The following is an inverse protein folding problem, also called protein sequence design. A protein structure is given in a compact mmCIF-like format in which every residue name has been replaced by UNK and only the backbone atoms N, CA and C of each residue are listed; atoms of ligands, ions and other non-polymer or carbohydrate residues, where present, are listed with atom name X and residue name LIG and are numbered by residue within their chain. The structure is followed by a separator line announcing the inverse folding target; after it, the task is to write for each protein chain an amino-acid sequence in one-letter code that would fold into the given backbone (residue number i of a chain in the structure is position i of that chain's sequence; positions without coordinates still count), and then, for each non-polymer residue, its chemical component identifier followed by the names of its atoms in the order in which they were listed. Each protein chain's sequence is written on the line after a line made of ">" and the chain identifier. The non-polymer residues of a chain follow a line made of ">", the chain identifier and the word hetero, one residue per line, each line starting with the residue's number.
data_IF_739608273359
#
_entry.id   IF_739608273359
#
_cell.length_a   1.000
_cell.length_b   1.000
_cell.length_c   1.000
_cell.angle_alpha   90.00
_cell.angle_beta   90.00
_cell.angle_gamma   90.00
#
_symmetry.space_group_name_H-M   'P 1'
#
loop_
_entity.id
_entity.type
_entity.pdbx_description
1 polymer ?
#
# COMPACT_ATOMS: atom_id res chain seq x y z
N UNK A 1 -9.98 14.89 25.72
CA UNK A 1 -9.10 14.09 25.91
C UNK A 1 -9.17 12.70 25.24
N UNK A 2 -10.08 11.92 25.20
CA UNK A 2 -10.81 11.04 23.99
C UNK A 2 -9.64 11.04 22.66
N UNK A 3 -10.57 12.21 22.42
CA UNK A 3 -10.22 12.48 20.58
C UNK A 3 -8.87 12.09 20.48
N UNK A 4 -7.63 12.76 21.51
CA UNK A 4 -6.58 12.33 20.62
C UNK A 4 -5.55 11.51 21.13
N UNK A 5 -6.18 10.24 21.37
CA UNK A 5 -5.83 9.44 21.75
C UNK A 5 -5.97 8.28 20.63
N UNK A 6 -6.85 8.65 19.88
CA UNK A 6 -7.37 8.10 18.41
C UNK A 6 -6.38 8.55 17.19
N UNK A 7 -5.89 9.76 17.43
CA UNK A 7 -4.97 10.47 16.58
C UNK A 7 -3.34 9.99 16.84
N UNK A 8 -3.01 8.76 18.07
CA UNK A 8 -1.68 9.06 18.25
C UNK A 8 -0.85 7.39 17.27
N UNK A 9 -2.06 6.56 16.25
CA UNK A 9 -1.67 5.59 15.50
C UNK A 9 -1.75 5.71 14.21
N UNK A 10 -2.29 7.26 13.78
CA UNK A 10 -1.72 7.81 12.44
C UNK A 10 -1.78 9.01 12.24
N UNK A 11 -1.36 9.53 11.19
CA UNK A 11 -1.18 11.14 10.40
C UNK A 11 -2.43 11.19 9.78
N UNK A 12 -2.48 12.99 10.17
CA UNK A 12 -3.54 13.26 9.52
C UNK A 12 -3.68 13.49 8.36
N UNK A 13 -5.29 12.96 7.61
CA UNK A 13 -5.55 12.59 5.95
C UNK A 13 -4.89 13.88 4.71
N UNK A 14 -4.44 13.91 4.16
CA UNK A 14 -3.73 15.03 3.25
C UNK A 14 -4.09 14.46 1.96
N UNK A 15 -4.01 15.62 0.98
CA UNK A 15 -4.27 15.46 -0.42
C UNK A 15 -2.98 15.75 -0.71
N UNK A 16 -2.02 14.66 -1.80
CA UNK A 16 -1.13 14.31 -2.95
C UNK A 16 -1.25 14.82 -3.69
N UNK A 17 -0.06 14.92 -4.79
CA UNK A 17 -0.07 14.90 -6.09
C UNK A 17 0.74 13.66 -5.88
N UNK A 18 0.69 12.83 -6.54
CA UNK A 18 1.82 11.46 -6.42
C UNK A 18 2.43 10.89 -7.95
N UNK A 19 2.83 10.32 -8.16
CA UNK A 19 4.00 9.81 -9.00
C UNK A 19 3.51 8.57 -9.20
N UNK A 20 3.63 7.74 -10.47
CA UNK A 20 3.42 6.05 -10.36
C UNK A 20 4.63 5.75 -10.06
N UNK A 21 4.88 4.53 -9.33
CA UNK A 21 6.00 3.81 -8.65
C UNK A 21 6.23 2.57 -9.31
N UNK A 22 7.04 2.55 -10.17
CA UNK A 22 7.36 0.86 -11.24
C UNK A 22 7.30 -0.14 -10.36
N UNK A 23 6.51 -0.79 -10.36
CA UNK A 23 6.60 -2.29 -9.50
C UNK A 23 6.95 -3.33 -9.93
N UNK A 24 7.71 -4.44 -9.67
CA UNK A 24 6.81 -5.83 -10.05
C UNK A 24 6.13 -6.77 -9.01
N UNK A 25 4.56 -7.18 -9.41
CA UNK A 25 3.83 -7.24 -8.66
C UNK A 25 3.42 -8.80 -9.55
N UNK A 26 2.83 -9.44 -8.22
CA UNK A 26 2.11 -10.99 -8.72
C UNK A 26 0.56 -10.52 -8.71
N UNK A 27 0.01 -11.30 -9.92
CA UNK A 27 -1.70 -10.43 -9.97
C UNK A 27 -2.44 -11.95 -9.23
N UNK A 28 -3.53 -11.42 -8.36
CA UNK A 28 -4.72 -12.53 -7.90
C UNK A 28 -5.53 -11.77 -8.08
N UNK A 29 -6.96 -12.42 -7.60
CA UNK A 29 -8.40 -12.13 -7.49
C UNK A 29 -8.40 -13.02 -6.31
N UNK A 30 -9.07 -11.94 -5.36
CA UNK A 30 -8.94 -12.35 -3.91
C UNK A 30 -10.39 -12.12 -3.25
N UNK A 31 -10.45 -12.69 -1.90
CA UNK A 31 -11.59 -12.11 -1.39
C UNK A 31 -10.95 -11.61 -0.05
N UNK A 32 -11.52 -10.48 0.53
CA UNK A 32 -11.22 -9.88 1.72
C UNK A 32 -10.20 -10.90 2.51
N UNK A 33 -11.20 -11.81 3.05
CA UNK A 33 -10.38 -11.90 4.70
C UNK A 33 -9.09 -13.60 3.83
N UNK A 34 -8.67 -13.27 2.42
CA UNK A 34 -7.39 -14.04 2.13
C UNK A 34 -6.56 -12.93 1.81
N UNK A 35 -6.04 -11.65 2.21
CA UNK A 35 -5.48 -10.69 2.01
C UNK A 35 -4.19 -10.91 2.66
N UNK A 36 -4.47 -10.94 4.04
CA UNK A 36 -3.43 -10.85 4.98
C UNK A 36 -2.16 -12.55 4.57
N UNK A 37 -2.95 -13.27 3.78
CA UNK A 37 -2.12 -14.23 3.21
C UNK A 37 -1.26 -14.28 2.02
N UNK A 38 -2.24 -13.21 1.11
CA UNK A 38 -2.02 -13.62 0.06
C UNK A 38 -0.85 -12.06 -0.17
N UNK A 39 -1.00 -10.74 -0.15
CA UNK A 39 -0.12 -9.83 0.25
C UNK A 39 0.90 -10.41 0.47
N UNK A 40 1.67 -11.21 1.68
CA UNK A 40 2.73 -11.41 1.72
C UNK A 40 3.58 -12.73 0.80
N UNK A 41 2.78 -13.65 0.28
CA UNK A 41 2.73 -14.40 -0.59
C UNK A 41 3.28 -13.97 -1.96
N UNK A 42 2.64 -12.92 -2.35
CA UNK A 42 3.02 -12.22 -3.44
C UNK A 42 3.96 -11.28 -3.25
N UNK A 43 4.43 -10.62 -2.44
CA UNK A 43 5.92 -9.91 -2.37
C UNK A 43 6.80 -10.86 -2.13
N UNK A 44 6.75 -11.80 -1.39
CA UNK A 44 8.08 -13.32 -1.81
C UNK A 44 8.00 -13.65 -3.17
N UNK A 45 7.22 -13.78 -3.90
CA UNK A 45 7.54 -14.52 -5.21
C UNK A 45 8.41 -12.89 -6.12
N UNK A 46 7.42 -12.15 -5.70
CA UNK A 46 7.88 -10.56 -6.24
C UNK A 46 9.89 -10.51 -6.11
N UNK A 47 9.60 -10.53 -4.81
CA UNK A 47 11.44 -10.80 -4.26
C UNK A 47 12.02 -11.38 -4.98
N UNK A 48 11.79 -12.52 -5.08
CA UNK A 48 12.46 -13.84 -5.31
C UNK A 48 13.08 -13.62 -6.48
N UNK A 49 12.16 -13.20 -8.08
CA UNK A 49 12.56 -12.61 -9.29
C UNK A 49 13.13 -11.77 -9.54
N UNK A 50 12.61 -10.71 -8.35
CA UNK A 50 14.15 -9.20 -8.48
C UNK A 50 15.57 -9.49 -8.42
N UNK A 51 15.38 -10.65 -7.39
CA UNK A 51 17.06 -10.90 -6.19
C UNK A 51 17.28 -12.05 -8.43
N UNK A 52 16.54 -12.54 -8.55
CA UNK A 52 17.06 -13.84 -9.49
C UNK A 52 18.04 -12.30 -10.84
N UNK A 53 17.52 -11.54 -10.62
CA UNK A 53 17.67 -10.37 -11.76
C UNK A 53 19.03 -9.33 -11.15
N UNK A 54 19.66 -9.43 -10.04
CA UNK A 54 20.16 -8.20 -9.50
C UNK A 54 19.51 -6.98 -9.83
N UNK A 55 18.64 -6.81 -9.64
CA UNK A 55 17.81 -5.62 -9.75
C UNK A 55 17.47 -5.12 -8.30
N UNK A 56 17.44 -4.01 -8.44
CA UNK A 56 17.70 -3.04 -6.50
C UNK A 56 15.97 -3.08 -6.53
N UNK A 57 15.61 -3.31 -5.31
CA UNK A 57 14.23 -3.23 -4.98
C UNK A 57 13.56 -2.43 -3.67
N UNK A 58 12.83 -1.73 -3.84
CA UNK A 58 12.72 -0.35 -3.09
C UNK A 58 11.70 -1.41 -2.02
N UNK A 59 10.86 -0.91 -1.27
CA UNK A 59 9.59 -1.20 -0.65
C UNK A 59 8.61 -2.26 -1.20
N UNK A 60 7.67 -3.09 -0.16
CA UNK A 60 6.98 -3.73 -0.42
C UNK A 60 5.37 -3.13 -0.81
N UNK A 61 4.42 -3.01 -1.71
CA UNK A 61 3.78 -2.41 -2.16
C UNK A 61 2.57 -3.63 -2.06
N UNK A 62 1.11 -3.40 -1.93
CA UNK A 62 -0.30 -3.94 -1.99
C UNK A 62 -0.65 -2.47 -3.22
N UNK A 63 -1.67 -3.59 -4.19
CA UNK A 63 -2.46 -2.02 -5.09
C UNK A 63 -3.85 -3.24 -5.62
N UNK A 64 -4.72 -2.22 -5.14
CA UNK A 64 -5.70 -2.48 -4.94
C UNK A 64 -7.00 -2.12 -6.45
N UNK A 65 -6.69 -2.48 -7.27
CA UNK A 65 -7.34 -1.35 -8.45
C UNK A 65 -8.96 -1.54 -8.58
N UNK A 66 -9.92 -2.19 -7.71
CA UNK A 66 -11.29 -2.24 -7.55
C UNK A 66 -11.44 -2.81 -6.53
N UNK A 67 -11.59 -2.27 -5.80
CA UNK A 67 -12.14 -2.49 -4.04
C UNK A 67 -10.97 -3.40 -3.81
N UNK A 68 -11.24 -4.29 -3.28
CA UNK A 68 -10.39 -5.17 -2.75
C UNK A 68 -10.62 -6.68 -3.45
N UNK A 69 -10.55 -6.38 -4.91
CA UNK A 69 -11.06 -7.62 -5.78
C UNK A 69 -9.54 -8.31 -6.23
N UNK A 70 -9.24 -7.61 -7.13
CA UNK A 70 -8.12 -7.93 -8.11
C UNK A 70 -7.20 -6.89 -7.60
N UNK A 71 -6.20 -8.09 -6.83
CA UNK A 71 -4.94 -7.53 -5.91
C UNK A 71 -3.32 -7.51 -6.92
N UNK A 72 -2.74 -6.49 -6.93
CA UNK A 72 -1.20 -6.76 -7.19
C UNK A 72 -0.22 -6.45 -6.17
N UNK A 73 0.24 -7.36 -6.06
CA UNK A 73 1.25 -7.30 -4.32
C UNK A 73 3.10 -7.77 -5.05
N UNK A 74 3.94 -6.58 -4.40
CA UNK A 74 4.92 -6.76 -4.81
C UNK A 74 6.21 -5.75 -4.46
N UNK A 75 6.92 -5.78 -5.13
CA UNK A 75 7.83 -4.61 -4.18
C UNK A 75 8.27 -3.30 -5.63
N UNK A 76 8.92 -2.09 -5.20
CA UNK A 76 9.01 -1.26 -6.08
C UNK A 76 10.02 -1.53 -7.05
N UNK A 77 10.48 -1.24 -7.56
CA UNK A 77 11.61 -1.63 -8.86
C UNK A 77 12.54 -0.20 -8.80
N UNK A 78 13.62 -0.43 -8.62
CA UNK A 78 14.86 0.94 -8.56
C UNK A 78 15.79 0.71 -9.68
N UNK A 79 15.11 -0.39 -10.90
CA UNK A 79 15.90 -0.77 -11.86
C UNK A 79 15.13 -1.61 -12.79
N UNK A 80 15.42 -1.63 -13.89
CA UNK A 80 15.00 -2.57 -15.74
C UNK A 80 14.87 -3.98 -14.76
N UNK A 81 13.83 -4.51 -14.94
CA UNK A 81 13.08 -5.88 -14.76
C UNK A 81 12.64 -6.43 -15.95
N UNK A 82 12.47 -7.31 -16.49
CA UNK A 82 12.51 -8.54 -17.24
C UNK A 82 11.12 -9.29 -16.66
N UNK A 83 10.04 -9.11 -17.26
CA UNK A 83 8.69 -10.13 -16.72
C UNK A 83 9.59 -11.49 -17.10
N UNK A 84 8.71 -12.58 -16.30
CA UNK A 84 9.01 -13.82 -16.18
C UNK A 84 7.72 -14.58 -15.51
N UNK A 85 7.09 -15.39 -15.74
CA UNK A 85 6.79 -16.09 -14.96
C UNK A 85 5.17 -15.98 -14.77
N UNK A 86 4.87 -15.91 -12.95
CA UNK A 86 3.64 -15.05 -12.44
C UNK A 86 4.29 -13.51 -12.18
N UNK A 87 5.31 -13.21 -12.22
CA UNK A 87 5.82 -11.58 -11.52
C UNK A 87 5.67 -10.97 -13.26
N UNK A 88 5.09 -9.89 -12.98
CA UNK A 88 4.81 -8.71 -14.21
C UNK A 88 5.01 -7.34 -14.19
N UNK A 89 5.13 -6.72 -14.26
CA UNK A 89 5.80 -5.13 -14.14
C UNK A 89 4.46 -4.54 -14.39
N UNK A 90 4.33 -3.85 -13.31
CA UNK A 90 3.26 -2.69 -13.40
C UNK A 90 3.56 -1.19 -12.53
N UNK A 91 2.60 -0.25 -12.29
CA UNK A 91 3.21 0.83 -11.57
C UNK A 91 2.02 0.84 -10.59
N UNK A 92 2.14 1.85 -9.18
CA UNK A 92 1.15 2.68 -8.61
C UNK A 92 0.40 3.60 -9.28
N UNK A 93 -0.59 3.90 -8.77
CA UNK A 93 -1.78 5.18 -9.43
C UNK A 93 -0.96 6.10 -9.47
N UNK A 94 -1.06 7.16 -10.06
CA UNK A 94 -0.80 8.42 -9.94
C UNK A 94 -1.74 9.06 -10.09
N UNK A 95 -1.39 10.44 -10.44
CA UNK A 95 -2.42 11.63 -10.15
C UNK A 95 -2.61 12.30 -8.59
N UNK A 96 -3.77 12.71 -8.26
CA UNK A 96 -4.25 13.20 -6.77
C UNK A 96 -4.60 11.92 -6.34
N UNK A 97 -4.25 11.68 -4.63
CA UNK A 97 -4.65 11.27 -3.75
C UNK A 97 -4.78 11.54 -2.24
N UNK A 98 -5.56 11.19 -2.05
CA UNK A 98 -6.13 11.10 -0.61
C UNK A 98 -5.01 9.99 0.73
N UNK A 99 -4.35 10.74 1.52
CA UNK A 99 -3.54 9.66 2.16
C UNK A 99 -3.14 9.86 3.66
N UNK A 100 -3.00 8.89 4.46
CA UNK A 100 -2.29 8.63 5.66
C UNK A 100 -1.53 7.66 6.46
N UNK A 101 -0.42 8.39 7.19
CA UNK A 101 0.26 6.82 7.49
C UNK A 101 -0.32 6.27 8.61
N UNK A 102 -0.31 5.10 8.85
CA UNK A 102 -0.59 4.08 10.21
C UNK A 102 0.45 3.43 10.78
N UNK A 103 0.36 3.95 11.87
CA UNK A 103 1.89 3.33 12.73
C UNK A 103 0.85 1.81 13.78
N UNK A 104 1.86 1.35 13.59
CA UNK A 104 1.38 0.26 14.45
C UNK A 104 1.31 -1.28 13.38
N UNK A 105 0.58 -2.25 13.82
CA UNK A 105 0.49 -3.75 13.61
C UNK A 105 -0.40 -3.67 11.82
N UNK A 106 -0.34 -4.44 10.92
CA UNK A 106 -1.10 -4.30 9.97
C UNK A 106 -2.58 -4.45 10.42
N UNK A 107 -3.13 -5.87 10.99
CA UNK A 107 -4.38 -5.60 12.00
C UNK A 107 -5.02 -4.09 11.94
N UNK A 108 -4.56 -3.08 12.39
CA UNK A 108 -5.16 -1.92 12.20
C UNK A 108 -5.22 -1.19 11.60
N UNK A 109 -4.50 -1.42 10.12
CA UNK A 109 -4.80 -0.75 9.03
C UNK A 109 -6.19 -0.25 8.60
N UNK A 110 -7.08 -1.22 9.01
CA UNK A 110 -8.56 -0.77 8.58
C UNK A 110 -9.21 0.47 8.74
N UNK A 111 -8.25 1.07 10.37
CA UNK A 111 -8.86 2.06 10.84
C UNK A 111 -8.08 3.62 9.55
N UNK A 112 -7.10 3.20 9.55
CA UNK A 112 -6.49 4.28 8.15
C UNK A 112 -7.12 4.46 7.12
N UNK A 113 -7.45 3.14 6.79
CA UNK A 113 -8.32 3.09 5.27
C UNK A 113 -9.99 3.85 5.49
N UNK A 114 -10.73 3.52 6.77
CA UNK A 114 -11.60 4.81 7.13
C UNK A 114 -11.78 6.13 7.36
N UNK A 115 -10.39 6.05 8.01
CA UNK A 115 -10.16 7.86 8.35
C UNK A 115 -10.24 8.10 6.60
N UNK A 116 -9.19 7.83 5.81
CA UNK A 116 -9.39 8.20 4.53
C UNK A 116 -10.79 8.45 3.64
N UNK A 117 -11.49 7.50 3.76
CA UNK A 117 -13.20 7.51 2.95
C UNK A 117 -13.94 8.65 4.05
N UNK A 118 -14.23 8.77 5.23
CA UNK A 118 -14.28 9.19 6.03
C UNK A 118 -14.41 11.47 5.25
N UNK A 119 -12.68 11.61 5.41
CA UNK A 119 -12.03 12.57 5.28
C UNK A 119 -12.40 12.97 3.74
N UNK A 120 -12.78 11.86 2.79
CA UNK A 120 -12.86 12.18 1.17
C UNK A 120 -14.43 12.78 1.33
N UNK A 121 -15.04 12.19 2.04
CA UNK A 121 -16.65 12.28 2.35
C UNK A 121 -16.62 13.86 2.16
N UNK A 122 -16.37 14.37 3.58
CA UNK A 122 -15.92 15.49 3.92
C UNK A 122 -15.63 16.63 3.81
N UNK A 123 -14.51 16.43 2.32
CA UNK A 123 -14.25 17.60 1.63
C UNK A 123 -14.64 17.44 0.22
N UNK A 124 -15.30 15.95 -0.01
CA UNK A 124 -16.32 16.55 -1.41
C UNK A 124 -15.13 15.62 -2.14
N UNK A 125 -14.35 14.68 -1.88
CA UNK A 125 -13.17 14.15 -3.11
C UNK A 125 -13.98 12.78 -3.33
N UNK A 126 -14.35 12.30 -4.88
CA UNK A 126 -14.67 11.54 -5.32
C UNK A 126 -13.55 10.22 -5.33
N UNK A 127 -13.49 9.02 -4.76
CA UNK A 127 -12.83 7.88 -5.29
C UNK A 127 -12.50 7.48 -6.45
N UNK A 128 -11.71 7.47 -7.31
CA UNK A 128 -11.94 6.82 -8.78
C UNK A 128 -11.65 5.24 -8.43
N UNK A 129 -11.34 4.44 -7.16
CA UNK A 129 -11.30 2.85 -7.61
C UNK A 129 -10.05 3.09 -7.28
N UNK A 130 -9.38 2.58 -7.41
CA UNK A 130 -7.89 2.22 -7.14
C UNK A 130 -7.49 2.90 -5.31
N UNK A 131 -6.61 2.13 -4.75
CA UNK A 131 -6.44 2.43 -3.51
C UNK A 131 -5.30 0.80 -3.20
N UNK A 132 -3.84 2.20 -2.24
CA UNK A 132 -2.60 1.11 -2.36
C UNK A 132 -1.96 1.51 -1.27
N UNK A 133 -1.13 0.32 -0.49
CA UNK A 133 -0.32 0.40 0.88
C UNK A 133 1.19 0.34 -0.15
N UNK A 134 2.08 1.12 0.53
CA UNK A 134 3.31 0.86 0.60
C UNK A 134 3.67 1.06 2.15
N UNK A 135 4.44 -0.29 2.20
CA UNK A 135 4.94 -0.97 3.50
C UNK A 135 6.56 -0.47 3.96
N UNK A 136 6.90 0.28 4.72
CA UNK A 136 7.66 0.37 5.23
C UNK A 136 8.73 -0.90 5.37
N UNK A 137 10.03 -0.43 5.53
CA UNK A 137 11.12 -1.12 5.53
C UNK A 137 11.41 -1.78 6.57
N UNK A 138 11.43 -3.16 6.98
CA UNK A 138 10.92 -3.67 7.94
C UNK A 138 12.60 -3.03 9.03
N UNK A 139 12.10 -2.86 10.09
CA UNK A 139 13.67 -2.40 11.17
C UNK A 139 13.78 -3.28 12.54
N UNK A 140 14.40 -3.73 12.87
CA UNK A 140 14.75 -4.63 13.69
C UNK A 140 14.43 -3.89 15.12
N UNK A 141 13.57 -2.37 15.17
CA UNK A 141 13.34 -1.89 16.11
C UNK A 141 11.54 -2.32 16.55
N UNK A 142 10.98 -2.44 15.61
CA UNK A 142 9.48 -3.34 15.16
C UNK A 142 9.34 -4.99 15.93
N UNK A 143 10.33 -5.42 15.99
CA UNK A 143 10.17 -6.40 16.76
C UNK A 143 9.90 -6.55 18.15
N UNK A 144 10.08 -5.35 18.95
CA UNK A 144 10.47 -5.25 19.83
C UNK A 144 9.03 -3.62 20.20
N UNK A 145 8.72 -3.57 19.27
CA UNK A 145 8.16 -2.26 19.36
C UNK A 145 6.87 -2.16 18.57
N UNK A 146 6.29 -3.34 17.91
CA UNK A 146 4.80 -3.23 16.89
C UNK A 146 4.26 -1.79 16.75
N UNK A 147 4.27 -0.66 17.63
CA UNK A 147 3.71 0.38 17.63
C UNK A 147 4.27 1.14 16.63
N UNK A 148 5.54 0.83 16.17
CA UNK A 148 6.17 1.59 15.24
C UNK A 148 6.27 1.00 13.88
N UNK A 149 5.31 0.19 13.75
CA UNK A 149 5.47 -0.38 12.03
C UNK A 149 4.78 0.71 11.24
N UNK A 150 5.67 1.02 10.13
CA UNK A 150 4.83 2.25 9.14
C UNK A 150 3.96 1.60 7.96
N UNK A 151 2.84 2.02 7.42
CA UNK A 151 2.51 1.71 6.29
C UNK A 151 2.15 3.07 5.68
N UNK A 152 2.04 3.16 4.41
CA UNK A 152 1.60 4.38 4.09
C UNK A 152 0.39 3.97 3.12
N UNK A 153 -0.77 4.88 3.12
CA UNK A 153 -2.11 4.41 2.99
C UNK A 153 -2.55 5.49 1.59
N UNK A 154 -2.93 5.44 0.41
CA UNK A 154 -3.59 5.64 -0.59
C UNK A 154 -4.49 5.76 -1.56
N UNK A 155 -5.72 6.64 -1.15
CA UNK A 155 -6.54 6.74 -2.12
C UNK A 155 -6.45 7.36 -3.63
N UNK A 156 -6.78 6.67 -5.08
CA UNK A 156 -6.77 7.85 -5.78
C UNK A 156 -8.43 8.42 -5.77
N UNK A 157 -8.16 9.86 -5.88
CA UNK A 157 -9.27 10.92 -6.03
C UNK A 157 -9.59 11.74 -7.11
N UNK A 158 -10.72 11.89 -7.60
CA UNK A 158 -10.60 13.44 -8.35
C UNK A 158 -11.04 14.64 -7.18
N UNK A 159 -10.28 15.57 -8.03
CA UNK A 159 -10.47 16.66 -6.73
C UNK A 159 -11.86 17.57 -7.45
N UNK A 160 -12.34 18.24 -6.34
CA UNK A 160 -13.59 19.33 -7.48
C UNK A 160 -13.74 19.89 -8.14
#
# INVERSE_FOLDING_TARGET
>A
MRSERCNLMSSPVVLLTVSAIPVAVVRRFVKSFELSRAVPECCGLAWKAVRAQNVKAGRNVAIYWDGSIRLEAGVELQGPFSEGGEVVRSATPGGSAASTTHFGPYGGLGAAHAAIQEWCTKHNHRLTGPQWEIYGHWQEAWNNDPSQIRTDVFYQVTVP
#
